data_IF_724210425797
#
_entry.id   IF_724210425797
#
_cell.length_a   1.000
_cell.length_b   1.000
_cell.length_c   1.000
_cell.angle_alpha   90.00
_cell.angle_beta   90.00
_cell.angle_gamma   90.00
#
_symmetry.space_group_name_H-M   'P 1'
#
loop_
_entity.id
_entity.type
_entity.pdbx_description
1 polymer ?
#
# COMPACT_ATOMS: atom_id res chain seq x y z
N UNK A 1 -13.18 15.92 22.76
CA UNK A 1 -13.06 17.56 23.20
C UNK A 1 -12.63 18.68 21.80
N UNK A 2 -11.39 18.68 21.91
CA UNK A 2 -10.68 19.08 20.69
C UNK A 2 -10.07 18.20 19.88
N UNK A 3 -10.76 17.10 19.54
CA UNK A 3 -10.04 16.12 18.68
C UNK A 3 -11.54 16.03 17.37
N UNK A 4 -10.97 16.06 16.16
CA UNK A 4 -11.93 16.32 15.02
C UNK A 4 -11.74 15.09 14.39
N UNK A 5 -10.86 14.62 14.14
CA UNK A 5 -10.78 13.00 13.51
C UNK A 5 -9.36 12.12 14.09
N UNK A 6 -9.19 10.99 13.50
CA UNK A 6 -8.59 10.05 13.58
C UNK A 6 -8.28 9.76 12.02
N UNK A 7 -7.01 9.63 11.55
CA UNK A 7 -6.97 9.19 9.80
C UNK A 7 -5.91 8.31 9.77
N UNK A 8 -6.04 6.47 9.28
CA UNK A 8 -5.51 5.94 9.01
C UNK A 8 -5.22 4.84 7.41
N UNK A 9 -3.97 4.95 6.71
CA UNK A 9 -4.23 4.35 6.28
C UNK A 9 -4.78 2.26 6.20
N UNK A 10 -5.73 1.66 5.88
CA UNK A 10 -5.85 0.23 6.37
C UNK A 10 -4.56 -0.39 6.68
N UNK A 11 -3.43 -0.33 5.21
CA UNK A 11 -2.21 -0.98 5.44
C UNK A 11 -1.16 0.02 5.13
N UNK A 12 -0.34 0.36 6.10
CA UNK A 12 0.46 1.55 5.54
C UNK A 12 1.61 1.69 4.41
N UNK A 13 0.87 1.90 3.54
CA UNK A 13 2.02 1.53 2.12
C UNK A 13 3.04 2.03 1.90
N UNK A 14 3.14 3.56 2.40
CA UNK A 14 4.01 4.40 1.81
C UNK A 14 5.68 4.07 3.31
N UNK A 15 5.30 4.16 4.47
CA UNK A 15 5.83 3.36 5.43
C UNK A 15 6.62 1.75 5.61
N UNK A 16 6.46 1.15 4.22
CA UNK A 16 7.11 -0.10 4.29
C UNK A 16 6.43 -1.17 4.41
N UNK A 17 4.74 -1.02 3.59
CA UNK A 17 3.83 -2.04 3.47
C UNK A 17 3.59 -2.87 5.17
N UNK A 18 3.32 -1.91 5.97
CA UNK A 18 2.98 -2.34 7.77
C UNK A 18 1.83 -2.49 7.63
N UNK A 19 1.49 -4.00 7.82
CA UNK A 19 -0.03 -4.59 7.91
C UNK A 19 -0.58 -4.48 8.79
N UNK A 20 -1.17 -4.12 9.76
CA UNK A 20 -1.54 -3.89 10.89
C UNK A 20 -1.96 -5.21 11.60
N UNK A 21 -2.00 -5.65 13.32
CA UNK A 21 -2.48 -6.65 13.75
C UNK A 21 -3.81 -6.76 13.35
N UNK A 22 -4.14 -7.94 13.70
CA UNK A 22 -5.83 -8.28 13.56
C UNK A 22 -6.55 -7.36 15.14
N UNK A 23 -7.55 -6.92 13.97
CA UNK A 23 -8.60 -5.99 15.09
C UNK A 23 -8.12 -4.73 15.61
N UNK A 24 -6.34 -4.39 15.05
CA UNK A 24 -6.17 -3.09 15.47
C UNK A 24 -7.33 -1.77 14.79
N UNK A 25 -7.47 -1.75 13.65
CA UNK A 25 -8.97 -1.20 12.99
C UNK A 25 -10.07 -1.04 13.52
N UNK A 26 -10.53 -1.83 14.37
CA UNK A 26 -11.88 -2.08 14.96
C UNK A 26 -11.68 -1.04 16.18
N UNK A 27 -10.40 -1.42 17.01
CA UNK A 27 -10.33 -1.05 18.03
C UNK A 27 -10.30 0.52 17.93
N UNK A 28 -9.60 0.92 17.11
CA UNK A 28 -9.68 2.26 16.59
C UNK A 28 -10.72 2.90 16.53
N UNK A 29 -11.50 2.68 15.77
CA UNK A 29 -12.81 2.92 15.04
C UNK A 29 -13.71 2.85 16.76
N UNK A 30 -13.63 2.14 17.49
CA UNK A 30 -14.57 1.86 18.59
C UNK A 30 -14.19 2.87 19.54
N UNK A 31 -12.69 3.50 19.73
CA UNK A 31 -12.20 4.34 20.25
C UNK A 31 -12.94 5.62 19.89
N UNK A 32 -12.63 5.69 18.58
CA UNK A 32 -13.33 6.96 17.63
C UNK A 32 -15.12 7.36 18.15
N UNK A 33 -15.56 5.89 18.24
CA UNK A 33 -17.11 6.60 18.30
C UNK A 33 -17.46 6.59 19.31
N UNK A 34 -16.44 6.28 20.52
CA UNK A 34 -16.93 6.49 21.99
C UNK A 34 -16.39 8.20 22.21
N UNK A 35 -15.36 8.74 21.50
CA UNK A 35 -15.20 10.31 22.35
C UNK A 35 -16.16 11.15 20.38
N UNK A 36 -17.04 10.60 19.81
CA UNK A 36 -17.53 11.63 18.55
C UNK A 36 -16.48 11.73 17.72
N UNK A 37 -15.13 11.33 17.25
CA UNK A 37 -14.17 11.36 16.36
C UNK A 37 -14.37 10.98 15.29
N UNK A 38 -14.55 11.43 14.12
CA UNK A 38 -14.31 11.11 12.44
C UNK A 38 -13.72 10.04 12.50
N UNK A 39 -13.80 8.62 12.02
CA UNK A 39 -12.69 8.21 11.52
C UNK A 39 -12.44 8.35 10.33
N UNK A 40 -11.35 8.43 9.28
CA UNK A 40 -11.16 8.71 7.77
C UNK A 40 -10.08 7.32 7.67
N UNK A 41 -10.47 6.83 6.69
CA UNK A 41 -9.65 6.03 6.16
C UNK A 41 -9.34 6.02 4.73
N UNK A 42 -7.94 6.10 4.67
CA UNK A 42 -6.95 6.38 3.63
C UNK A 42 -7.20 5.12 2.77
N UNK A 43 -7.28 5.08 1.86
CA UNK A 43 -7.75 3.99 0.96
C UNK A 43 -7.32 4.40 -0.65
N UNK A 44 -6.21 5.47 -0.73
CA UNK A 44 -5.53 5.97 -1.61
C UNK A 44 -4.35 4.58 -1.76
N UNK A 45 -4.35 3.49 -1.63
CA UNK A 45 -3.37 3.27 -2.22
C UNK A 45 -4.42 1.72 -2.11
N UNK A 46 -4.69 1.32 -0.74
CA UNK A 46 -5.53 -0.30 -0.53
C UNK A 46 -6.96 -0.30 -1.79
N UNK A 47 -7.36 1.38 -1.88
CA UNK A 47 -8.47 0.90 -2.56
C UNK A 47 -8.43 -0.03 -4.15
N UNK A 48 -9.35 0.05 -4.91
CA UNK A 48 -9.37 -0.24 -6.38
C UNK A 48 -8.68 -1.54 -6.21
N UNK A 49 -8.55 -2.48 -5.75
CA UNK A 49 -8.62 -4.46 -6.13
C UNK A 49 -6.98 -4.14 -5.45
N UNK A 50 -6.22 -3.30 -4.73
CA UNK A 50 -4.78 -3.82 -4.49
C UNK A 50 -4.69 -4.92 -3.42
N UNK A 51 -5.95 -5.18 -2.38
CA UNK A 51 -6.16 -6.34 -1.75
C UNK A 51 -7.54 -7.30 -2.20
N UNK A 52 -7.50 -6.94 -3.33
CA UNK A 52 -8.66 -7.88 -4.23
C UNK A 52 -9.70 -7.14 -3.95
N UNK A 53 -10.44 -6.01 -3.15
CA UNK A 53 -11.18 -5.42 -3.11
C UNK A 53 -11.78 -3.95 -3.50
N UNK A 54 -12.59 -3.67 -3.46
CA UNK A 54 -13.00 -1.79 -4.15
C UNK A 54 -12.46 -0.71 -2.84
N UNK A 55 -12.77 -1.66 -1.76
CA UNK A 55 -12.67 -0.82 -0.43
C UNK A 55 -11.92 -2.08 0.54
N UNK A 56 -10.96 -1.70 1.41
CA UNK A 56 -10.11 -3.05 2.34
C UNK A 56 -10.94 -2.60 3.26
N UNK A 57 -11.39 -1.78 4.03
CA UNK A 57 -12.24 -1.17 5.05
C UNK A 57 -12.81 -2.33 5.78
N UNK A 58 -13.66 -2.34 4.91
CA UNK A 58 -15.07 -3.28 5.12
C UNK A 58 -14.71 -5.11 5.31
N UNK A 59 -14.11 -5.43 3.62
CA UNK A 59 -14.17 -7.03 3.51
C UNK A 59 -12.99 -7.40 4.22
N UNK A 60 -11.95 -6.32 4.81
CA UNK A 60 -10.68 -7.13 5.07
C UNK A 60 -10.23 -6.44 6.43
N UNK A 61 -10.80 -5.54 7.23
CA UNK A 61 -10.62 -4.92 8.41
C UNK A 61 -11.86 -5.19 9.31
N UNK A 62 -13.11 -5.13 9.09
CA UNK A 62 -14.25 -5.21 9.48
C UNK A 62 -14.62 -3.91 10.04
N UNK A 63 -14.38 -2.59 9.42
CA UNK A 63 -14.70 -1.69 9.74
C UNK A 63 -15.12 -0.90 8.53
N UNK A 64 -16.36 -0.07 8.99
CA UNK A 64 -17.17 0.40 8.25
C UNK A 64 -16.69 2.41 8.85
N UNK A 65 -16.10 2.88 8.16
CA UNK A 65 -15.58 4.51 7.97
C UNK A 65 -16.19 5.61 8.08
N UNK A 66 -16.67 6.55 8.80
CA UNK A 66 -17.33 7.94 8.30
C UNK A 66 -16.59 8.38 7.10
N UNK A 67 -15.47 8.47 7.04
CA UNK A 67 -15.25 8.97 5.22
C UNK A 67 -14.36 8.08 5.13
N UNK A 68 -14.13 7.58 3.29
CA UNK A 68 -13.14 7.27 2.83
C UNK A 68 -12.56 8.21 1.78
N UNK A 69 -11.27 8.19 1.39
CA UNK A 69 -10.08 9.23 0.57
C UNK A 69 -9.52 7.51 -0.57
N UNK A 70 -9.64 8.36 -1.47
CA UNK A 70 -9.33 7.61 -2.57
C UNK A 70 -8.60 7.85 -3.71
N UNK A 71 -7.93 7.60 -4.83
CA UNK A 71 -7.28 8.19 -5.79
C UNK A 71 -6.23 6.59 -6.69
N UNK A 72 -5.50 7.59 -7.12
CA UNK A 72 -4.68 6.13 -7.63
C UNK A 72 -5.03 5.42 -8.99
N UNK A 73 -5.25 3.95 -7.93
CA UNK A 73 -6.23 3.08 -8.88
C UNK A 73 -7.66 3.00 -9.29
N UNK A 74 -8.55 4.16 -8.75
CA UNK A 74 -9.47 5.04 -9.09
C UNK A 74 -9.42 5.07 -10.61
N UNK A 75 -7.88 5.03 -11.43
CA UNK A 75 -7.98 5.98 -12.40
C UNK A 75 -6.84 5.03 -12.91
N UNK A 76 -6.62 4.15 -12.14
CA UNK A 76 -5.02 3.27 -12.72
C UNK A 76 -4.00 4.05 -13.00
N UNK A 77 -3.86 5.43 -12.76
CA UNK A 77 -2.95 6.67 -13.38
C UNK A 77 -3.09 6.83 -14.66
N UNK A 78 -4.11 6.72 -15.41
CA UNK A 78 -4.63 7.11 -16.38
C UNK A 78 -4.69 8.47 -16.98
N UNK A 79 -5.45 9.22 -15.70
CA UNK A 79 -5.83 10.50 -15.59
C UNK A 79 -5.81 11.25 -14.29
N UNK A 80 -5.50 12.29 -13.81
CA UNK A 80 -5.65 12.62 -11.93
C UNK A 80 -7.07 12.44 -11.74
N UNK A 81 -7.16 11.91 -11.00
CA UNK A 81 -9.14 11.98 -10.19
C UNK A 81 -9.11 11.22 -8.79
N UNK A 82 -9.13 11.64 -8.18
CA UNK A 82 -9.46 11.70 -6.89
C UNK A 82 -10.75 11.77 -6.03
N UNK A 83 -11.10 10.78 -5.11
CA UNK A 83 -12.84 11.41 -4.42
C UNK A 83 -12.55 10.99 -2.84
N UNK A 84 -12.84 12.26 -2.02
CA UNK A 84 -13.90 11.97 -0.96
C UNK A 84 -15.31 11.38 -0.65
N UNK A 85 -15.30 9.93 -0.42
CA UNK A 85 -16.85 9.41 -0.49
C UNK A 85 -16.96 9.72 1.30
N UNK A 86 -18.29 10.30 1.39
CA UNK A 86 -18.83 10.65 2.83
C UNK A 86 -20.01 10.23 3.10
N UNK A 87 -19.91 9.20 4.28
CA UNK A 87 -21.01 8.37 4.92
C UNK A 87 -22.34 9.20 4.96
N UNK A 88 -23.59 8.62 4.91
CA UNK A 88 -24.74 9.63 4.91
C UNK A 88 -25.15 10.17 6.19
N UNK A 89 -24.80 9.45 7.46
CA UNK A 89 -24.78 9.53 8.95
C UNK A 89 -23.88 11.09 8.69
N UNK A 90 -22.55 11.54 8.45
CA UNK A 90 -21.98 12.44 8.07
C UNK A 90 -22.67 13.57 7.36
N UNK A 91 -23.22 12.98 5.90
CA UNK A 91 -23.84 14.13 5.19
C UNK A 91 -25.61 14.67 6.07
N UNK A 92 -25.97 13.81 6.72
CA UNK A 92 -27.50 14.43 7.39
C UNK A 92 -27.58 15.14 8.53
N UNK A 93 -26.04 15.14 9.18
CA UNK A 93 -25.52 15.95 10.12
C UNK A 93 -25.39 17.28 9.29
N UNK A 94 -25.34 17.61 8.48
CA UNK A 94 -24.65 18.77 7.81
C UNK A 94 -25.42 19.59 6.42
N UNK A 95 -26.73 18.57 6.08
CA UNK A 95 -27.34 19.25 5.15
C UNK A 95 -29.08 19.19 5.31
N UNK A 96 -29.51 19.70 4.56
CA UNK A 96 -30.80 19.62 4.46
C UNK A 96 -31.22 20.65 6.28
N UNK A 97 -32.34 20.20 6.68
CA UNK A 97 -32.74 21.28 7.87
C UNK A 97 -31.55 21.32 8.86
N UNK A 98 -30.42 20.25 9.45
CA UNK A 98 -29.49 20.60 9.93
C UNK A 98 -28.60 21.10 9.15
N UNK A 99 -28.35 22.05 8.13
CA UNK A 99 -27.51 22.90 8.01
C UNK A 99 -27.42 24.34 8.18
N UNK A 100 -28.59 24.79 9.17
CA UNK A 100 -28.86 25.96 9.77
C UNK A 100 -28.79 27.15 8.76
N UNK A 101 -28.50 26.84 7.41
CA UNK A 101 -27.88 27.68 6.38
C UNK A 101 -26.90 27.82 5.79
N UNK A 102 -26.39 26.84 6.35
CA UNK A 102 -24.33 26.93 6.31
C UNK A 102 -24.01 26.55 4.59
N UNK A 103 -23.44 26.84 4.29
CA UNK A 103 -22.82 26.90 2.90
C UNK A 103 -21.59 25.75 2.76
N UNK A 104 -21.53 24.79 2.33
CA UNK A 104 -19.99 24.53 2.44
C UNK A 104 -19.44 24.82 0.75
N UNK A 105 -18.49 25.88 1.10
CA UNK A 105 -17.94 26.88 0.41
C UNK A 105 -16.34 26.42 0.23
N UNK A 106 -16.26 24.75 -0.29
CA UNK A 106 -14.88 24.80 -1.18
C UNK A 106 -15.23 23.65 -2.13
N UNK A 107 -14.42 23.48 -3.41
CA UNK A 107 -14.49 23.22 -4.48
C UNK A 107 -13.23 23.31 -5.28
N UNK A 108 -12.80 22.72 -5.88
CA UNK A 108 -11.85 22.91 -7.17
C UNK A 108 -12.19 22.75 -8.32
N UNK A 109 -11.82 23.96 -9.44
CA UNK A 109 -11.78 24.52 -10.71
C UNK A 109 -12.28 22.94 -12.02
N UNK A 110 -10.91 21.66 -11.31
CA UNK A 110 -11.27 20.39 -11.80
C UNK A 110 -12.19 19.36 -11.26
N UNK A 111 -13.02 19.87 -10.23
CA UNK A 111 -14.09 18.89 -9.17
C UNK A 111 -14.38 18.22 -9.81
N UNK A 112 -15.41 16.89 -10.84
CA UNK A 112 -15.93 16.22 -11.24
C UNK A 112 -15.26 16.08 -12.99
N UNK A 113 -14.12 16.24 -13.31
CA UNK A 113 -13.77 16.96 -14.62
C UNK A 113 -14.44 15.66 -15.39
N UNK A 114 -15.30 15.39 -16.38
CA UNK A 114 -15.85 14.58 -17.16
C UNK A 114 -15.01 13.80 -17.85
N UNK A 115 -14.04 14.41 -18.09
CA UNK A 115 -12.57 13.23 -18.26
C UNK A 115 -12.01 11.96 -17.65
N UNK A 116 -12.05 12.68 -16.53
CA UNK A 116 -11.52 11.81 -15.55
C UNK A 116 -12.33 10.76 -14.95
N UNK A 117 -13.50 11.31 -14.82
CA UNK A 117 -14.90 10.80 -14.56
C UNK A 117 -14.81 9.50 -15.78
N UNK A 118 -14.95 9.72 -16.71
CA UNK A 118 -15.27 8.76 -17.93
C UNK A 118 -13.99 7.48 -17.88
N UNK A 119 -12.74 8.15 -17.85
CA UNK A 119 -11.71 6.87 -17.77
C UNK A 119 -11.73 6.41 -16.21
N UNK A 120 -12.19 6.73 -14.84
CA UNK A 120 -12.90 6.06 -13.85
C UNK A 120 -13.75 4.98 -14.00
N UNK A 121 -14.83 5.21 -15.48
CA UNK A 121 -15.68 4.11 -15.11
C UNK A 121 -15.08 3.33 -16.33
N UNK A 122 -14.56 3.28 -17.53
CA UNK A 122 -13.70 2.69 -18.33
C UNK A 122 -13.30 1.48 -17.41
N UNK A 123 -12.33 2.37 -16.39
CA UNK A 123 -11.21 1.95 -15.80
C UNK A 123 -12.02 0.70 -14.35
N UNK A 124 -13.05 1.05 -13.92
CA UNK A 124 -14.04 -0.04 -13.61
C UNK A 124 -14.82 -1.05 -14.04
N UNK A 125 -14.97 -1.05 -16.10
CA UNK A 125 -15.15 -1.74 -16.77
C UNK A 125 -14.34 -2.86 -17.09
N UNK A 126 -12.76 -2.38 -16.70
CA UNK A 126 -11.47 -3.44 -16.71
C UNK A 126 -11.78 -4.23 -15.77
N UNK A 127 -11.84 -3.56 -14.86
CA UNK A 127 -11.47 -4.36 -13.63
C UNK A 127 -12.50 -5.70 -13.52
N UNK A 128 -13.59 -5.48 -13.43
CA UNK A 128 -14.93 -6.46 -13.83
C UNK A 128 -14.61 -7.00 -14.48
N UNK A 129 -14.65 -6.41 -16.10
CA UNK A 129 -14.29 -7.96 -17.34
C UNK A 129 -13.36 -8.83 -17.58
N UNK A 130 -12.07 -8.14 -16.56
CA UNK A 130 -10.51 -9.14 -16.60
C UNK A 130 -10.49 -9.77 -15.35
N UNK A 131 -11.54 -9.49 -14.14
CA UNK A 131 -11.57 -10.09 -13.14
C UNK A 131 -10.57 -9.62 -11.78
N UNK A 132 -10.21 -8.44 -12.43
CA UNK A 132 -8.71 -8.03 -11.42
C UNK A 132 -9.26 -7.56 -10.05
N UNK A 133 -10.07 -8.18 -9.47
CA UNK A 133 -10.23 -7.95 -8.01
C UNK A 133 -10.17 -9.77 -7.43
N UNK A 134 -10.59 -10.78 -8.36
CA UNK A 134 -10.08 -11.75 -8.11
C UNK A 134 -8.86 -12.54 -8.63
N UNK A 135 -7.92 -11.81 -9.39
CA UNK A 135 -6.55 -12.02 -9.47
C UNK A 135 -5.60 -11.59 -8.52
N UNK A 136 -6.34 -10.71 -8.15
CA UNK A 136 -5.58 -9.71 -6.87
C UNK A 136 -5.59 -10.50 -5.47
N UNK A 137 -6.68 -11.44 -5.16
CA UNK A 137 -7.20 -12.31 -4.28
C UNK A 137 -5.99 -13.76 -4.42
N UNK A 138 -6.49 -14.01 -5.64
CA UNK A 138 -5.67 -15.37 -5.96
C UNK A 138 -3.73 -15.14 -6.34
N UNK A 139 -3.35 -14.29 -7.11
CA UNK A 139 -2.16 -14.24 -7.58
C UNK A 139 -1.47 -13.11 -6.40
N UNK A 140 -2.17 -12.65 -5.70
CA UNK A 140 -2.16 -11.98 -4.31
C UNK A 140 -1.41 -12.57 -3.12
N UNK A 141 -1.85 -13.93 -3.24
CA UNK A 141 -2.47 -14.81 -2.03
C UNK A 141 -0.56 -15.56 -2.52
N UNK A 142 -0.45 -15.65 -3.59
CA UNK A 142 0.90 -16.63 -4.02
C UNK A 142 2.55 -15.96 -4.58
N UNK A 143 1.76 -14.65 -4.36
CA UNK A 143 2.83 -13.55 -4.22
C UNK A 143 3.26 -13.66 -3.21
N UNK A 144 2.62 -13.21 -1.94
CA UNK A 144 2.85 -13.34 -0.87
C UNK A 144 3.46 -15.01 -0.02
N UNK A 145 3.32 -16.07 -0.86
CA UNK A 145 4.09 -17.19 -0.23
C UNK A 145 5.33 -16.96 -1.90
N UNK A 146 5.41 -17.20 -2.32
CA UNK A 146 6.92 -16.63 -3.33
C UNK A 146 7.61 -15.78 -2.58
N UNK A 147 7.46 -14.50 -2.28
CA UNK A 147 8.22 -13.53 -1.37
C UNK A 147 8.63 -14.47 -0.43
N UNK A 148 7.92 -14.80 0.53
CA UNK A 148 8.27 -15.88 1.60
C UNK A 148 9.36 -16.94 1.36
N UNK A 149 9.85 -17.20 0.44
CA UNK A 149 11.27 -17.83 -0.27
C UNK A 149 12.14 -17.39 0.05
N UNK A 150 12.02 -16.09 -0.01
CA UNK A 150 13.61 -15.20 0.44
C UNK A 150 13.80 -15.29 1.79
N UNK A 151 13.12 -15.64 2.72
CA UNK A 151 13.93 -15.99 3.97
C UNK A 151 15.05 -16.64 4.20
N UNK A 152 15.36 -17.55 3.52
CA UNK A 152 16.55 -18.01 3.70
C UNK A 152 17.77 -17.73 3.02
N UNK A 153 17.56 -16.43 2.61
CA UNK A 153 18.99 -15.12 2.80
C UNK A 153 19.01 -14.90 4.07
N UNK A 154 20.09 -14.47 4.45
CA UNK A 154 21.12 -14.11 5.83
C UNK A 154 20.35 -12.73 5.78
N UNK A 155 20.43 -11.71 4.61
CA UNK A 155 20.25 -10.67 5.04
C UNK A 155 18.88 -10.27 5.54
N UNK A 156 17.70 -11.15 4.82
CA UNK A 156 16.37 -10.43 5.01
C UNK A 156 15.99 -10.86 6.44
N UNK A 157 15.89 -10.03 7.03
CA UNK A 157 15.21 -9.60 8.38
C UNK A 157 13.56 -10.10 8.41
N UNK A 158 12.63 -9.14 7.57
CA UNK A 158 11.75 -9.16 7.78
C UNK A 158 10.75 -9.51 6.13
N UNK A 159 9.83 -10.07 6.09
CA UNK A 159 8.97 -10.14 5.04
C UNK A 159 7.41 -10.10 5.04
N UNK A 160 6.74 -9.13 4.87
CA UNK A 160 5.21 -8.65 5.10
C UNK A 160 4.54 -8.03 4.00
N UNK A 161 3.53 -8.26 4.00
CA UNK A 161 2.36 -7.79 2.50
C UNK A 161 1.05 -8.49 3.12
N UNK A 162 0.38 -8.18 1.94
CA UNK A 162 -0.95 -8.63 1.98
C UNK A 162 -1.69 -8.35 0.28
N UNK A 163 -1.93 -8.87 -0.23
CA UNK A 163 -2.58 -9.14 -1.34
C UNK A 163 -1.33 -8.85 -2.48
N UNK A 164 -1.38 -7.96 -3.44
CA UNK A 164 -0.74 -7.52 -4.35
C UNK A 164 0.09 -6.26 -3.64
N UNK A 165 0.83 -6.24 -2.52
CA UNK A 165 1.79 -5.48 -2.15
C UNK A 165 2.46 -6.05 -1.10
N UNK A 166 3.82 -6.39 -1.37
CA UNK A 166 4.74 -6.77 -0.49
C UNK A 166 5.90 -6.11 -0.14
N UNK A 167 6.95 -6.15 1.02
CA UNK A 167 7.57 -5.17 1.85
C UNK A 167 8.74 -6.68 1.68
N UNK A 168 10.02 -6.92 1.40
CA UNK A 168 10.96 -7.69 1.70
C UNK A 168 12.39 -6.50 3.26
N UNK A 169 12.39 -7.21 4.03
CA UNK A 169 13.58 -5.96 4.30
C UNK A 169 14.95 -6.21 5.00
N UNK A 170 15.75 -6.18 4.49
CA UNK A 170 17.38 -6.45 4.33
C UNK A 170 17.90 -5.69 5.22
N UNK A 171 18.61 -6.46 6.24
CA UNK A 171 19.12 -5.77 7.68
C UNK A 171 20.73 -6.60 7.56
N UNK A 172 21.46 -5.88 7.98
CA UNK A 172 22.77 -5.71 8.17
C UNK A 172 23.50 -5.28 9.34
N UNK A 173 24.18 -5.64 10.49
CA UNK A 173 24.82 -5.03 11.26
C UNK A 173 26.31 -4.76 11.17
N UNK A 174 26.69 -3.84 11.54
CA UNK A 174 28.16 -3.65 11.61
C UNK A 174 28.63 -2.87 12.49
N UNK A 175 29.42 -3.24 13.44
CA UNK A 175 30.08 -2.81 14.93
C UNK A 175 30.39 -1.16 14.35
N UNK A 176 31.56 -0.96 13.40
CA UNK A 176 31.65 0.39 13.13
C UNK A 176 31.32 1.43 12.36
N UNK A 177 29.77 0.91 12.02
CA UNK A 177 28.95 2.50 10.93
C UNK A 177 28.10 2.88 11.20
N UNK A 178 27.21 3.91 11.70
CA UNK A 178 26.17 3.98 11.73
C UNK A 178 25.21 3.29 10.71
N UNK A 179 24.41 2.76 11.68
CA UNK A 179 23.23 1.95 11.30
C UNK A 179 22.65 2.01 10.40
N UNK A 180 21.64 3.36 10.55
CA UNK A 180 20.73 4.06 9.76
C UNK A 180 21.67 4.32 7.76
N UNK A 181 22.97 4.94 8.05
CA UNK A 181 23.41 5.06 6.40
C UNK A 181 24.02 3.43 6.01
N UNK A 182 24.09 2.37 6.71
CA UNK A 182 24.22 1.06 6.04
C UNK A 182 22.61 0.70 5.43
N UNK A 183 21.58 0.93 6.49
CA UNK A 183 20.24 0.11 5.95
C UNK A 183 20.11 1.07 4.56
N UNK A 184 20.39 2.52 4.36
CA UNK A 184 20.30 2.99 3.01
C UNK A 184 21.00 2.97 1.67
N UNK A 185 21.79 2.24 1.93
CA UNK A 185 23.13 1.57 1.23
C UNK A 185 23.11 0.21 0.50
N UNK A 186 22.43 -0.54 1.80
CA UNK A 186 21.68 -1.94 1.10
C UNK A 186 20.64 -1.71 0.44
N UNK A 187 19.81 -0.73 0.80
CA UNK A 187 18.52 -0.71 -0.17
C UNK A 187 19.16 -0.63 -1.04
N UNK A 188 19.66 0.73 -1.63
CA UNK A 188 19.74 1.43 -2.73
C UNK A 188 20.97 0.24 -3.84
N UNK A 189 21.81 -0.50 -3.27
CA UNK A 189 22.16 -1.49 -3.91
C UNK A 189 21.41 -2.74 -4.48
N UNK A 190 20.35 -2.58 -3.65
CA UNK A 190 19.76 -4.18 -3.92
C UNK A 190 18.84 -3.31 -5.23
N UNK A 191 18.14 -2.26 -5.15
CA UNK A 191 17.59 -1.44 -6.10
C UNK A 191 18.37 -1.17 -7.46
N UNK A 192 19.65 -0.61 -7.42
CA UNK A 192 20.59 -0.92 -8.35
C UNK A 192 20.59 -2.30 -9.06
N UNK A 193 20.92 -3.31 -8.55
CA UNK A 193 21.07 -4.56 -9.16
C UNK A 193 19.70 -5.15 -9.52
N UNK A 194 18.74 -4.95 -8.52
CA UNK A 194 17.10 -5.06 -9.56
C UNK A 194 17.35 -4.90 -10.94
N UNK A 195 17.11 -3.21 -10.71
CA UNK A 195 16.65 -2.31 -11.73
C UNK A 195 17.55 -3.35 -13.45
N UNK A 196 19.29 -3.32 -12.78
CA UNK A 196 20.33 -3.75 -13.96
C UNK A 196 19.45 -5.37 -14.58
N UNK A 197 18.78 -6.06 -13.71
CA UNK A 197 18.23 -6.63 -14.35
C UNK A 197 16.73 -7.01 -14.79
N UNK A 198 16.33 -5.46 -14.43
CA UNK A 198 14.91 -5.46 -15.93
C UNK A 198 13.67 -5.35 -14.25
N UNK A 199 13.86 -5.43 -13.23
CA UNK A 199 12.73 -5.11 -12.16
C UNK A 199 12.73 -3.73 -11.68
N UNK A 200 12.00 -2.53 -11.07
CA UNK A 200 11.65 -2.00 -10.64
C UNK A 200 11.25 -2.38 -9.48
N UNK A 201 12.02 -2.13 -8.45
CA UNK A 201 11.48 -2.12 -6.99
C UNK A 201 11.72 -0.61 -6.42
N UNK A 202 11.04 -0.39 -5.24
CA UNK A 202 10.80 1.13 -4.43
C UNK A 202 11.99 0.79 -3.02
N UNK A 203 13.16 1.23 -3.07
CA UNK A 203 13.66 1.34 -1.56
C UNK A 203 13.27 2.30 -0.63
N UNK A 204 12.89 1.59 0.45
CA UNK A 204 12.68 2.47 1.30
C UNK A 204 13.49 2.06 2.80
N UNK A 205 14.79 3.20 2.61
CA UNK A 205 15.70 2.81 3.36
C UNK A 205 16.56 1.23 3.31
N UNK A 206 16.26 0.28 3.82
CA UNK A 206 16.62 -1.16 3.82
C UNK A 206 15.47 -1.96 3.03
N UNK A 207 14.23 -1.53 3.02
CA UNK A 207 12.77 -1.96 2.51
C UNK A 207 12.68 -1.97 0.68
N UNK A 208 12.76 -3.09 0.53
CA UNK A 208 12.16 -3.69 -0.83
C UNK A 208 10.91 -3.37 -0.94
N UNK A 209 9.98 -2.29 -1.24
CA UNK A 209 8.57 -2.43 -1.48
C UNK A 209 8.01 -2.47 -2.75
N UNK A 210 7.28 -3.24 -2.96
CA UNK A 210 6.66 -3.93 -4.34
C UNK A 210 5.28 -3.64 -3.90
N UNK A 211 4.43 -3.47 -5.80
CA UNK A 211 3.02 -3.08 -5.57
C UNK A 211 2.92 -3.26 -7.26
N UNK A 212 2.94 -4.48 -7.64
CA UNK A 212 2.56 -5.19 -9.46
C UNK A 212 1.27 -4.41 -9.86
N UNK A 213 1.02 -4.31 -11.14
CA UNK A 213 0.04 -4.37 -11.71
C UNK A 213 -0.67 -5.39 -11.01
N UNK A 214 -2.22 -5.02 -11.07
CA UNK A 214 -3.10 -6.20 -10.88
C UNK A 214 -3.28 -7.64 -11.94
N UNK A 215 -3.28 -7.27 -13.08
CA UNK A 215 -3.27 -8.01 -14.11
C UNK A 215 -1.85 -9.05 -13.99
N UNK A 216 -0.49 -8.39 -13.08
CA UNK A 216 0.19 -10.03 -13.09
C UNK A 216 -0.01 -11.07 -12.82
N UNK A 217 0.50 -11.93 -13.71
CA UNK A 217 0.33 -13.57 -13.39
C UNK A 217 1.04 -14.33 -12.79
N UNK A 218 1.03 -15.50 -12.46
CA UNK A 218 2.38 -16.12 -11.69
C UNK A 218 3.43 -16.26 -12.11
N UNK A 219 3.33 -16.40 -13.52
CA UNK A 219 4.80 -16.50 -14.00
C UNK A 219 5.58 -15.51 -13.92
N UNK A 220 4.55 -14.35 -13.75
CA UNK A 220 5.86 -12.70 -14.07
C UNK A 220 6.03 -12.35 -11.82
N UNK A 221 5.24 -13.51 -11.45
CA UNK A 221 5.48 -13.19 -9.61
C UNK A 221 6.43 -14.29 -9.60
N UNK A 222 6.91 -14.94 -9.99
CA UNK A 222 8.05 -15.80 -10.36
C UNK A 222 9.37 -15.60 -10.79
N UNK A 223 9.18 -14.72 -12.11
CA UNK A 223 9.97 -13.87 -12.51
C UNK A 223 10.55 -12.31 -11.66
N UNK A 224 9.42 -12.23 -11.24
CA UNK A 224 9.92 -11.08 -9.84
C UNK A 224 10.37 -10.93 -9.16
N UNK A 225 10.12 -12.12 -8.49
CA UNK A 225 10.96 -12.97 -7.28
C UNK A 225 12.35 -13.18 -7.23
N UNK A 226 12.34 -14.16 -8.70
CA UNK A 226 14.00 -14.80 -8.88
C UNK A 226 14.34 -13.16 -9.02
N UNK A 227 14.53 -12.19 -10.02
CA UNK A 227 15.45 -11.07 -9.84
C UNK A 227 15.25 -10.06 -8.34
N UNK A 228 14.53 -10.32 -7.96
CA UNK A 228 14.69 -9.74 -6.29
C UNK A 228 15.64 -10.83 -5.83
N UNK A 229 15.69 -11.70 -5.73
CA UNK A 229 16.79 -12.70 -4.90
C UNK A 229 18.09 -12.31 -5.50
N UNK A 230 18.15 -12.32 -6.92
CA UNK A 230 19.50 -12.29 -7.24
C UNK A 230 19.39 -11.17 -7.03
N UNK A 231 19.10 -9.93 -7.08
CA UNK A 231 19.10 -8.36 -6.69
C UNK A 231 19.77 -8.72 -5.19
N UNK A 232 19.27 -9.38 -4.17
CA UNK A 232 19.52 -9.72 -2.85
C UNK A 232 20.77 -10.21 -2.57
N UNK A 233 21.30 -11.24 -3.50
CA UNK A 233 22.44 -12.29 -3.31
C UNK A 233 23.60 -11.11 -3.81
N UNK A 234 23.56 -10.67 -5.04
CA UNK A 234 24.49 -9.65 -5.61
C UNK A 234 25.15 -8.68 -4.75
N UNK A 235 23.73 -8.17 -3.56
CA UNK A 235 24.51 -6.98 -2.78
C UNK A 235 24.67 -7.91 -1.68
N UNK A 236 24.75 -8.65 -1.53
CA UNK A 236 25.54 -9.89 -0.11
C UNK A 236 27.27 -9.88 -0.68
N UNK A 237 27.14 -10.73 -1.83
CA UNK A 237 28.33 -10.66 -2.27
C UNK A 237 29.57 -9.52 -2.48
N UNK A 238 28.56 -8.21 -2.71
CA UNK A 238 29.34 -6.93 -2.83
C UNK A 238 29.75 -6.64 -1.03
N UNK A 239 28.73 -6.53 -0.56
CA UNK A 239 29.24 -6.43 1.49
C UNK A 239 29.99 -7.45 1.73
N UNK A 240 30.00 -8.93 1.39
CA UNK A 240 31.26 -10.01 1.65
C UNK A 240 32.38 -9.34 1.27
N UNK A 241 32.55 -8.75 0.18
CA UNK A 241 34.23 -7.61 -1.06
C UNK A 241 34.15 -6.87 0.47
N UNK A 242 33.86 -6.08 0.93
CA UNK A 242 33.51 -5.38 1.56
C UNK A 242 34.19 -5.13 3.56
N UNK A 243 33.75 -6.57 3.15
CA UNK A 243 34.34 -7.60 5.33
C UNK A 243 32.90 -7.13 5.53
N UNK A 244 31.57 -6.53 5.09
CA UNK A 244 30.68 -6.11 5.94
C UNK A 244 29.43 -7.62 6.07
N UNK A 245 29.91 -8.46 6.84
CA UNK A 245 29.80 -9.76 6.62
C UNK A 245 28.42 -10.31 7.54
N UNK A 246 28.36 -9.51 8.51
CA UNK A 246 27.09 -9.93 10.10
C UNK A 246 25.89 -9.83 9.72
N UNK A 247 25.20 -10.89 9.40
CA UNK A 247 24.45 -11.22 9.31
C UNK A 247 23.32 -12.15 10.34
N UNK A 248 23.30 -11.73 11.46
CA UNK A 248 22.94 -12.28 12.59
C UNK A 248 21.44 -12.78 12.30
#
# INVERSE_FOLDING_TARGET
DKVGAFIAEPILASGGVIVPPPGYHAACLEICRRHDIIYISDEVVTGFGRLGHWYASEPVFDITPDIIISAKGLTSGYIPLSCVIISDRLIQAVSGDSDRGSVFSNGFTYSGHPVACAAGIANMEVFESQGLLENAREVGSYMQTQLRTLSDLPIVGDIRGMGLMGCVECVVSQESREPLELDYEVGSRIDQHCQALGLLVRPLINMCVMSPPLCITREQVDEMVGILREGIVRTMDDLNKEGVTTFD
#
